data_IF_829421963067
#
_entry.id   IF_829421963067
#
_cell.length_a   1.000
_cell.length_b   1.000
_cell.length_c   1.000
_cell.angle_alpha   90.00
_cell.angle_beta   90.00
_cell.angle_gamma   90.00
#
_symmetry.space_group_name_H-M   'P 1'
#
loop_
_entity.id
_entity.type
_entity.pdbx_description
1 polymer ?
#
# COMPACT_ATOMS: atom_id res chain seq x y z
N UNK A 1 18.34 22.65 25.10
CA UNK A 1 17.66 22.82 23.96
C UNK A 1 18.10 22.03 23.00
N UNK A 2 17.32 20.97 22.33
CA UNK A 2 17.81 19.59 21.31
C UNK A 2 17.04 20.11 20.57
N UNK A 3 17.51 20.22 19.45
CA UNK A 3 16.95 20.65 17.96
C UNK A 3 16.28 19.53 17.44
N UNK A 4 14.70 19.67 17.68
CA UNK A 4 13.73 18.47 16.79
C UNK A 4 14.47 18.91 15.17
N UNK A 5 14.92 17.88 14.62
CA UNK A 5 15.14 17.45 13.10
C UNK A 5 13.77 16.95 12.24
N UNK A 6 12.65 17.68 12.07
CA UNK A 6 11.65 17.15 11.46
C UNK A 6 11.71 16.67 9.73
N UNK A 7 11.97 15.51 9.76
CA UNK A 7 11.98 15.26 8.50
C UNK A 7 11.03 14.71 7.79
N UNK A 8 10.72 15.70 6.60
CA UNK A 8 10.15 16.62 5.58
C UNK A 8 10.09 15.12 4.63
N UNK A 9 9.30 13.85 4.39
CA UNK A 9 9.61 12.73 3.74
C UNK A 9 9.26 13.88 1.90
N UNK A 10 10.49 14.37 1.69
CA UNK A 10 10.09 15.04 0.56
C UNK A 10 9.72 14.29 -0.99
N UNK A 11 8.35 14.47 -1.71
CA UNK A 11 8.55 13.53 -2.64
C UNK A 11 9.92 13.61 -3.91
N UNK A 12 9.69 12.51 -4.96
CA UNK A 12 11.09 12.56 -5.84
C UNK A 12 11.52 14.02 -6.29
N UNK A 13 10.10 15.00 -6.57
CA UNK A 13 10.19 16.12 -7.38
C UNK A 13 10.56 17.03 -6.43
N UNK A 14 10.01 17.35 -5.05
CA UNK A 14 10.90 18.07 -4.04
C UNK A 14 12.13 17.81 -3.84
N UNK A 15 12.80 16.88 -3.59
CA UNK A 15 13.88 16.16 -3.50
C UNK A 15 15.30 16.54 -4.45
N UNK A 16 14.42 16.62 -6.09
CA UNK A 16 15.27 17.16 -6.94
C UNK A 16 15.52 18.57 -6.93
N UNK A 17 13.80 19.14 -6.94
CA UNK A 17 14.06 20.80 -6.88
C UNK A 17 15.23 21.14 -5.50
N UNK A 18 14.86 20.87 -4.25
CA UNK A 18 15.54 21.09 -3.01
C UNK A 18 16.90 21.11 -3.83
N UNK A 19 17.19 19.78 -4.35
CA UNK A 19 18.87 19.82 -4.49
C UNK A 19 19.31 20.78 -5.61
N UNK A 20 18.70 21.08 -6.76
CA UNK A 20 18.90 21.96 -7.39
C UNK A 20 19.39 23.12 -7.27
N UNK A 21 18.13 23.51 -6.31
CA UNK A 21 17.84 25.33 -5.79
C UNK A 21 19.35 25.31 -5.02
N UNK A 22 19.57 24.00 -3.82
CA UNK A 22 20.56 24.03 -3.14
C UNK A 22 22.09 24.20 -3.81
N UNK A 23 22.27 23.67 -4.98
CA UNK A 23 23.20 24.02 -6.14
C UNK A 23 23.23 25.17 -6.91
N UNK A 24 21.82 25.95 -6.55
CA UNK A 24 22.42 27.43 -7.60
C UNK A 24 21.73 26.78 -9.14
N UNK A 25 21.51 26.19 -9.76
CA UNK A 25 21.59 25.31 -10.48
C UNK A 25 20.15 25.83 -11.06
N UNK A 26 19.78 26.15 -12.79
CA UNK A 26 18.81 26.40 -13.60
C UNK A 26 18.39 24.62 -13.73
N UNK A 27 16.56 24.53 -13.65
CA UNK A 27 16.21 23.63 -14.60
C UNK A 27 16.55 23.41 -15.71
N UNK A 28 16.74 24.41 -16.57
CA UNK A 28 17.29 24.12 -17.94
C UNK A 28 18.49 23.62 -17.85
N UNK A 29 19.84 24.26 -16.95
CA UNK A 29 21.06 23.48 -16.69
C UNK A 29 21.21 21.78 -16.35
N UNK A 30 19.96 21.74 -15.46
CA UNK A 30 19.65 20.52 -15.10
C UNK A 30 19.48 19.15 -16.14
N UNK A 31 18.51 20.06 -16.76
CA UNK A 31 17.47 19.46 -17.68
C UNK A 31 18.45 18.92 -18.72
N UNK A 32 19.24 19.61 -19.23
CA UNK A 32 20.93 19.55 -20.11
C UNK A 32 21.71 18.50 -19.49
N UNK A 33 22.14 18.74 -18.54
CA UNK A 33 23.07 17.31 -17.93
C UNK A 33 22.93 15.83 -18.10
N UNK A 34 21.39 16.14 -17.23
CA UNK A 34 20.24 14.88 -17.56
C UNK A 34 19.60 14.55 -18.71
N UNK A 35 20.27 15.10 -20.03
CA UNK A 35 19.49 14.84 -21.17
C UNK A 35 18.15 14.72 -21.47
N UNK A 36 17.59 15.28 -20.28
CA UNK A 36 15.91 15.60 -20.69
C UNK A 36 15.42 16.81 -21.16
N UNK A 37 14.31 16.83 -21.48
CA UNK A 37 13.62 18.32 -22.14
C UNK A 37 13.49 18.95 -20.08
N UNK A 38 13.46 20.57 -20.53
CA UNK A 38 13.21 21.20 -19.00
C UNK A 38 11.57 21.37 -18.85
N UNK A 39 11.05 21.22 -19.92
CA UNK A 39 9.19 20.88 -19.61
C UNK A 39 8.99 19.04 -18.94
N UNK A 40 9.98 18.09 -19.09
CA UNK A 40 9.73 17.28 -18.70
C UNK A 40 9.90 17.33 -16.80
N UNK A 41 11.56 17.86 -16.60
CA UNK A 41 12.06 17.99 -15.60
C UNK A 41 11.33 18.59 -14.57
N UNK A 42 10.27 19.93 -15.35
CA UNK A 42 9.22 20.26 -14.27
C UNK A 42 8.35 19.82 -14.00
N UNK A 43 7.72 19.13 -14.86
CA UNK A 43 6.56 18.04 -14.76
C UNK A 43 7.14 17.40 -13.47
N UNK A 44 8.32 16.64 -13.19
CA UNK A 44 9.05 15.82 -12.10
C UNK A 44 8.56 16.42 -11.09
N UNK A 45 8.97 17.66 -10.88
CA UNK A 45 9.58 18.84 -9.88
C UNK A 45 8.42 19.25 -9.35
N UNK A 46 7.38 19.27 -10.10
CA UNK A 46 5.66 19.38 -9.65
C UNK A 46 4.85 18.36 -9.25
N UNK A 47 5.20 17.25 -9.83
CA UNK A 47 4.59 16.07 -9.56
C UNK A 47 3.22 16.01 -10.23
N UNK A 48 3.16 16.62 -10.89
CA UNK A 48 2.21 16.66 -12.23
C UNK A 48 2.70 17.18 -13.77
N UNK A 49 2.35 16.33 -14.73
CA UNK A 49 2.19 16.24 -15.49
C UNK A 49 0.62 17.16 -16.10
N UNK A 50 1.13 18.01 -16.96
CA UNK A 50 0.19 19.16 -17.76
C UNK A 50 -1.06 18.30 -18.79
N UNK A 51 -0.21 17.17 -19.31
CA UNK A 51 -1.14 17.06 -20.06
C UNK A 51 -1.83 15.08 -19.78
N UNK A 52 -1.65 14.49 -18.68
CA UNK A 52 -2.18 13.56 -18.09
C UNK A 52 -2.82 13.69 -16.51
N UNK A 53 -2.09 14.76 -16.02
CA UNK A 53 -2.59 15.32 -14.48
C UNK A 53 -1.92 14.49 -13.60
N UNK A 54 -1.11 13.73 -13.44
CA UNK A 54 -0.30 12.36 -13.08
C UNK A 54 0.89 12.55 -12.74
N UNK A 55 1.66 12.33 -11.61
CA UNK A 55 3.08 12.38 -11.76
C UNK A 55 3.88 11.49 -12.92
N UNK A 56 4.38 12.09 -13.87
CA UNK A 56 5.56 11.68 -14.30
C UNK A 56 6.57 10.36 -13.68
N UNK A 57 6.58 9.04 -13.81
CA UNK A 57 7.06 8.35 -13.89
C UNK A 57 8.61 8.05 -14.28
N UNK A 58 9.65 8.53 -13.99
CA UNK A 58 11.45 8.70 -14.89
C UNK A 58 11.59 7.28 -14.75
N UNK A 59 12.10 6.83 -16.04
CA UNK A 59 12.85 5.57 -15.95
C UNK A 59 14.01 5.56 -15.10
N UNK A 60 14.16 4.37 -14.44
CA UNK A 60 15.70 4.46 -13.73
C UNK A 60 17.15 5.01 -14.71
N UNK A 61 16.51 4.82 -15.90
CA UNK A 61 18.03 5.72 -16.83
C UNK A 61 18.10 7.27 -16.39
N UNK A 62 17.10 7.41 -16.28
CA UNK A 62 16.55 9.23 -16.08
C UNK A 62 17.13 9.37 -14.87
N UNK A 63 16.81 8.81 -13.89
CA UNK A 63 16.85 8.77 -12.57
C UNK A 63 18.47 8.68 -12.64
N UNK A 64 19.04 7.57 -12.77
CA UNK A 64 20.47 7.73 -12.62
C UNK A 64 20.98 9.46 -13.12
N UNK A 65 20.69 9.25 -14.25
CA UNK A 65 21.42 10.72 -14.99
C UNK A 65 20.95 12.27 -14.04
N UNK A 66 19.68 12.24 -13.58
CA UNK A 66 19.38 13.07 -12.75
C UNK A 66 20.23 12.93 -11.09
N UNK A 67 20.77 12.03 -11.01
CA UNK A 67 21.22 11.53 -9.26
C UNK A 67 22.76 12.71 -9.73
N UNK A 68 22.73 11.93 -11.40
CA UNK A 68 24.58 11.99 -11.42
C UNK A 68 24.84 14.30 -11.33
N UNK A 69 23.42 14.53 -12.01
CA UNK A 69 23.35 16.19 -12.43
C UNK A 69 23.23 16.99 -11.21
N UNK A 70 22.92 16.15 -9.93
CA UNK A 70 22.37 16.66 -8.93
C UNK A 70 23.25 16.16 -8.00
N UNK A 71 24.37 15.10 -7.95
CA UNK A 71 25.26 14.84 -6.98
C UNK A 71 24.47 14.35 -5.68
N UNK A 72 23.82 13.56 -6.25
CA UNK A 72 22.77 12.72 -5.18
C UNK A 72 22.84 11.24 -5.20
N UNK A 73 22.45 10.55 -4.36
CA UNK A 73 22.78 9.25 -4.29
C UNK A 73 21.94 8.44 -4.66
N UNK A 74 21.90 7.52 -6.09
CA UNK A 74 21.02 6.78 -6.65
C UNK A 74 20.11 6.50 -5.77
N UNK A 75 20.32 5.34 -4.72
CA UNK A 75 19.63 4.83 -3.86
C UNK A 75 18.47 5.66 -3.15
N UNK A 76 19.21 7.01 -2.53
CA UNK A 76 18.27 8.22 -2.23
C UNK A 76 16.78 8.04 -3.22
N UNK A 77 16.79 8.61 -4.40
CA UNK A 77 16.64 8.58 -5.72
C UNK A 77 15.42 7.54 -5.57
N UNK A 78 15.79 6.58 -5.93
CA UNK A 78 14.99 5.16 -6.23
C UNK A 78 14.06 4.93 -4.83
N UNK A 79 14.80 5.17 -3.83
CA UNK A 79 13.93 5.28 -2.66
C UNK A 79 12.79 6.03 -2.46
N UNK A 80 12.69 7.16 -3.08
CA UNK A 80 11.74 8.26 -3.38
C UNK A 80 10.88 7.81 -4.47
N UNK A 81 10.82 7.35 -5.20
CA UNK A 81 10.23 6.60 -6.45
C UNK A 81 9.46 4.96 -5.70
N UNK A 82 9.19 4.91 -4.46
CA UNK A 82 9.32 3.30 -4.54
C UNK A 82 9.67 2.36 -4.84
N UNK A 83 11.80 2.34 -5.20
CA UNK A 83 12.11 1.05 -5.82
C UNK A 83 13.84 1.20 -4.72
N UNK A 84 13.19 1.53 -3.41
CA UNK A 84 14.13 1.29 -2.80
C UNK A 84 13.35 0.28 -1.21
N UNK A 85 14.66 -0.33 -0.69
CA UNK A 85 14.23 -1.31 0.26
C UNK A 85 13.06 -0.99 1.93
N UNK A 86 12.28 -1.63 1.85
CA UNK A 86 10.72 -0.92 2.86
C UNK A 86 11.89 -0.65 4.23
N UNK A 87 11.29 0.78 4.77
CA UNK A 87 12.01 1.00 6.04
C UNK A 87 12.13 -0.39 6.86
N UNK A 88 12.90 -0.62 8.23
CA UNK A 88 12.74 -1.65 8.82
C UNK A 88 11.38 -1.67 9.81
N UNK A 89 10.28 -1.45 9.11
CA UNK A 89 8.75 -1.08 9.95
C UNK A 89 7.80 -2.28 8.86
N UNK A 90 7.03 -2.67 9.99
CA UNK A 90 5.78 -3.70 10.01
C UNK A 90 6.01 -4.08 8.52
N UNK A 91 6.18 -5.54 8.73
CA UNK A 91 5.07 -6.15 7.07
C UNK A 91 4.16 -5.85 6.48
N UNK A 92 4.12 -4.83 5.61
CA UNK A 92 2.61 -4.72 5.13
C UNK A 92 2.95 -5.64 4.11
N UNK A 93 1.74 -6.54 4.61
CA UNK A 93 1.00 -7.96 4.31
C UNK A 93 -0.17 -7.61 3.36
N UNK A 94 -0.15 -8.38 1.97
CA UNK A 94 -1.44 -8.33 1.40
C UNK A 94 -2.28 -10.02 2.15
N UNK A 95 -3.17 -9.63 2.46
CA UNK A 95 -4.65 -10.80 2.90
C UNK A 95 -5.09 -10.71 1.74
N UNK A 96 -4.87 -11.84 0.90
CA UNK A 96 -5.94 -12.06 -0.51
C UNK A 96 -6.73 -13.23 -0.25
N UNK A 97 -8.32 -13.17 0.65
CA UNK A 97 -9.25 -13.70 0.47
C UNK A 97 -10.11 -14.72 -0.61
N UNK A 98 -10.29 -15.82 -1.13
CA UNK A 98 -10.73 -16.58 -2.12
C UNK A 98 -11.90 -17.56 -1.23
N UNK A 99 -11.80 -17.40 -0.08
CA UNK A 99 -12.97 -18.10 0.62
C UNK A 99 -14.44 -17.34 0.59
N UNK A 100 -15.48 -18.39 0.33
CA UNK A 100 -16.81 -17.33 0.80
C UNK A 100 -17.18 -16.96 2.18
N UNK A 101 -17.65 -15.76 2.35
CA UNK A 101 -18.10 -15.13 3.12
C UNK A 101 -18.77 -15.77 4.42
N UNK A 102 -18.72 -15.58 5.84
CA UNK A 102 -18.44 -14.56 6.40
C UNK A 102 -16.52 -15.22 6.87
N UNK A 103 -15.89 -13.98 6.52
CA UNK A 103 -14.29 -14.57 7.45
C UNK A 103 -14.21 -13.88 8.70
N UNK A 104 -13.69 -14.83 8.97
CA UNK A 104 -13.14 -14.73 10.37
C UNK A 104 -11.72 -14.58 10.33
N UNK A 105 -11.77 -13.35 9.82
CA UNK A 105 -10.35 -12.11 9.52
C UNK A 105 -9.14 -12.33 10.82
N UNK A 106 -9.86 -12.41 11.99
CA UNK A 106 -8.50 -12.14 13.43
C UNK A 106 -8.05 -13.27 13.16
N UNK A 107 -8.19 -14.41 13.01
CA UNK A 107 -8.11 -16.00 13.30
C UNK A 107 -6.65 -16.09 12.25
N UNK A 108 -6.90 -15.47 10.82
CA UNK A 108 -5.98 -15.59 9.95
C UNK A 108 -4.72 -14.28 10.01
N UNK A 109 -5.02 -13.01 10.69
CA UNK A 109 -4.11 -12.48 11.37
C UNK A 109 -3.02 -13.12 12.07
N UNK A 110 -3.91 -13.59 12.99
CA UNK A 110 -3.06 -14.63 14.63
C UNK A 110 -2.17 -15.44 13.44
N UNK A 111 -2.53 -16.61 12.95
CA UNK A 111 -2.04 -16.79 12.15
C UNK A 111 -1.08 -16.55 11.50
N UNK A 112 -1.09 -15.83 11.04
CA UNK A 112 0.45 -14.81 10.02
C UNK A 112 1.22 -14.26 10.81
N UNK A 113 0.59 -13.93 12.16
CA UNK A 113 1.29 -12.58 12.55
C UNK A 113 1.34 -12.75 14.10
N UNK A 114 0.84 -13.87 15.00
CA UNK A 114 0.88 -14.09 16.57
C UNK A 114 1.88 -14.06 16.56
N UNK A 115 3.73 -14.30 16.43
CA UNK A 115 4.58 -14.43 17.05
C UNK A 115 4.93 -13.00 17.59
N UNK A 116 4.37 -12.03 16.47
CA UNK A 116 5.00 -10.71 16.55
C UNK A 116 3.78 -9.87 16.81
N UNK A 117 2.61 -9.90 17.16
CA UNK A 117 1.65 -9.06 17.33
C UNK A 117 0.38 -9.47 17.95
N UNK A 118 0.04 -9.12 19.14
CA UNK A 118 -0.43 -9.48 20.24
C UNK A 118 -1.84 -8.81 20.39
N UNK A 119 -2.16 -7.83 19.97
CA UNK A 119 -3.69 -6.91 19.97
C UNK A 119 -3.43 -6.37 18.70
N UNK A 120 -4.61 -6.25 17.77
CA UNK A 120 -4.95 -5.71 17.08
C UNK A 120 -5.95 -4.33 16.44
N UNK A 121 -5.52 -3.42 15.77
CA UNK A 121 -6.65 -2.13 15.71
C UNK A 121 -6.94 -3.08 13.85
N UNK A 122 -8.43 -2.93 13.86
CA UNK A 122 -9.00 -3.48 13.52
C UNK A 122 -10.25 -2.92 12.58
N UNK A 123 -9.67 -2.75 11.31
CA UNK A 123 -10.85 -1.59 10.34
C UNK A 123 -11.61 -3.03 9.39
N UNK A 124 -12.93 -3.36 10.01
CA UNK A 124 -13.64 -4.33 9.45
C UNK A 124 -14.45 -4.17 8.11
N UNK A 125 -14.41 -5.32 7.25
CA UNK A 125 -15.69 -4.59 5.60
C UNK A 125 -16.71 -4.61 6.77
N UNK A 126 -17.32 -3.77 6.34
CA UNK A 126 -18.67 -2.83 6.53
C UNK A 126 -19.91 -3.75 6.26
N UNK A 127 -19.55 -4.81 5.78
CA UNK A 127 -21.28 -6.03 5.06
C UNK A 127 -20.41 -7.11 6.19
N UNK A 128 -19.40 -6.94 6.95
CA UNK A 128 -19.63 -8.73 7.77
C UNK A 128 -20.28 -8.09 8.73
N UNK A 129 -20.81 -9.48 9.24
CA UNK A 129 -21.60 -9.12 11.09
C UNK A 129 -20.17 -8.42 11.64
N UNK A 130 -20.98 -8.31 12.92
CA UNK A 130 -20.47 -7.99 13.95
C UNK A 130 -20.58 -9.51 14.64
N UNK A 131 -18.81 -9.62 15.64
CA UNK A 131 -18.99 -10.58 16.50
C UNK A 131 -19.72 -10.61 17.46
N UNK A 132 -20.71 -12.08 17.43
CA UNK A 132 -21.56 -12.47 18.77
C UNK A 132 -20.69 -12.38 20.01
N UNK A 133 -19.37 -11.79 20.27
CA UNK A 133 -18.55 -11.81 21.27
C UNK A 133 -17.66 -10.70 20.96
N UNK A 134 -16.72 -10.47 22.16
CA UNK A 134 -15.59 -9.51 22.07
C UNK A 134 -14.98 -10.18 21.91
N UNK A 135 -13.66 -9.99 21.24
CA UNK A 135 -11.76 -10.87 20.71
C UNK A 135 -11.02 -10.52 21.59
N UNK A 136 -10.37 -10.45 22.57
CA UNK A 136 -9.66 -9.74 23.45
C UNK A 136 -7.90 -9.89 22.23
N UNK A 137 -8.26 -10.33 21.81
CA UNK A 137 -7.34 -9.63 20.82
C UNK A 137 -7.38 -8.96 20.07
N UNK A 138 -8.39 -7.74 19.79
CA UNK A 138 -8.65 -7.01 18.97
C UNK A 138 -9.08 -5.73 20.31
N UNK A 139 -7.89 -4.56 20.11
CA UNK A 139 -7.95 -3.59 21.23
C UNK A 139 -9.11 -2.76 21.03
N UNK A 140 -9.50 -2.26 19.22
CA UNK A 140 -10.08 -1.38 18.68
C UNK A 140 -10.78 -2.03 17.36
N UNK A 141 -12.43 -2.37 17.13
CA UNK A 141 -12.42 -2.27 16.15
C UNK A 141 -13.11 -1.03 15.25
N UNK A 142 -12.52 -0.47 14.57
CA UNK A 142 -13.23 0.25 13.76
C UNK A 142 -14.58 0.81 13.14
N UNK A 143 -15.47 1.68 13.24
CA UNK A 143 -16.76 1.39 12.83
C UNK A 143 -17.57 2.48 11.55
N UNK A 144 -16.82 2.22 10.59
CA UNK A 144 -16.70 2.93 8.96
C UNK A 144 -17.70 2.75 8.16
N UNK A 145 -18.96 2.71 8.52
CA UNK A 145 -19.98 2.10 7.28
C UNK A 145 -19.86 3.02 6.55
N UNK A 146 -19.83 2.82 4.93
CA UNK A 146 -20.87 3.21 3.59
C UNK A 146 -21.37 4.12 4.12
N UNK A 147 -21.04 5.72 3.17
CA UNK A 147 -21.68 6.75 3.56
C UNK A 147 -21.98 7.55 5.01
N UNK A 148 -20.99 7.13 5.53
CA UNK A 148 -20.49 7.77 6.42
C UNK A 148 -18.94 8.17 6.84
N UNK A 149 -18.23 9.28 7.38
CA UNK A 149 -16.99 9.11 7.40
C UNK A 149 -16.08 8.12 8.20
N UNK A 150 -15.20 7.78 7.68
CA UNK A 150 -14.34 8.36 6.21
C UNK A 150 -14.85 8.50 4.65
N UNK A 151 -15.88 7.31 4.32
CA UNK A 151 -16.51 7.20 3.43
C UNK A 151 -18.26 8.16 2.88
N UNK A 152 -17.76 9.31 3.50
CA UNK A 152 -19.21 10.36 3.35
C UNK A 152 -19.81 10.17 1.68
N UNK A 153 -19.08 10.29 0.69
CA UNK A 153 -19.64 10.53 -0.89
C UNK A 153 -18.59 9.16 -1.52
N UNK A 154 -19.00 8.94 -2.77
CA UNK A 154 -18.85 7.55 -3.50
C UNK A 154 -17.63 7.93 -3.81
N UNK A 155 -17.15 9.11 -3.99
CA UNK A 155 -15.57 9.89 -4.31
C UNK A 155 -14.41 9.15 -3.06
N UNK A 156 -13.53 7.63 -2.96
CA UNK A 156 -12.56 7.77 -2.22
C UNK A 156 -11.81 8.85 -2.20
N UNK A 157 -11.63 9.33 -1.25
CA UNK A 157 -10.31 10.22 -0.23
C UNK A 157 -9.51 9.65 0.91
N UNK A 158 -8.35 9.21 0.13
CA UNK A 158 -7.04 8.96 0.96
C UNK A 158 -7.10 9.63 2.21
N UNK A 159 -6.94 10.91 2.26
CA UNK A 159 -6.68 11.53 3.31
C UNK A 159 -8.14 11.55 4.78
N UNK A 160 -8.88 11.22 4.01
CA UNK A 160 -10.01 11.13 4.98
C UNK A 160 -10.01 10.00 5.79
N UNK A 161 -9.26 8.71 5.00
CA UNK A 161 -9.05 7.74 6.02
C UNK A 161 -7.75 7.49 6.59
N UNK A 162 -6.70 8.30 6.47
CA UNK A 162 -5.48 8.76 7.02
C UNK A 162 -5.96 9.52 8.94
N UNK A 163 -7.13 10.31 8.10
CA UNK A 163 -7.32 11.18 9.45
C UNK A 163 -8.68 10.51 10.24
N UNK A 164 -9.08 9.42 9.66
CA UNK A 164 -9.87 8.42 10.62
C UNK A 164 -8.99 7.64 11.39
N UNK A 165 -8.21 7.00 10.77
CA UNK A 165 -7.27 6.53 11.55
C UNK A 165 -6.76 7.47 12.52
N UNK A 166 -5.88 8.19 12.62
CA UNK A 166 -5.21 8.91 13.38
C UNK A 166 -6.39 9.44 14.38
N UNK A 167 -7.64 9.16 14.61
CA UNK A 167 -8.25 9.35 15.10
C UNK A 167 -8.92 7.96 16.04
N UNK A 168 -8.70 7.08 15.53
CA UNK A 168 -9.23 5.55 16.03
C UNK A 168 -7.98 5.57 16.71
N UNK A 169 -6.82 5.42 16.41
CA UNK A 169 -5.15 5.48 16.76
C UNK A 169 -5.07 5.89 18.38
N UNK A 170 -5.34 7.63 18.24
CA UNK A 170 -5.85 8.67 19.57
C UNK A 170 -6.69 7.89 20.49
N UNK A 171 -7.85 7.22 20.10
CA UNK A 171 -9.00 6.36 21.00
C UNK A 171 -8.52 5.14 21.53
N UNK A 172 -7.00 4.18 20.72
CA UNK A 172 -6.66 2.87 21.08
C UNK A 172 -5.57 3.22 22.46
N UNK A 173 -4.79 4.54 22.09
CA UNK A 173 -3.49 4.58 22.17
C UNK A 173 -3.56 4.17 24.01
N UNK A 174 -4.50 4.69 25.05
CA UNK A 174 -4.40 4.56 26.43
C UNK A 174 -4.46 2.64 26.87
N UNK A 175 -5.22 2.21 26.08
CA UNK A 175 -5.53 0.74 25.96
C UNK A 175 -4.65 0.00 25.09
N UNK A 176 -3.71 0.49 24.36
CA UNK A 176 -2.82 -0.44 23.97
C UNK A 176 -1.34 -0.04 25.03
N UNK A 177 -1.49 0.11 26.08
CA UNK A 177 -0.33 -0.11 27.26
C UNK A 177 1.32 -0.29 26.55
N UNK A 178 1.68 -1.59 26.64
CA UNK A 178 3.17 -2.02 26.29
C UNK A 178 2.83 -3.23 25.23
N UNK A 179 1.13 -3.04 24.70
CA UNK A 179 0.94 -4.73 23.62
C UNK A 179 1.76 -4.32 22.19
N UNK A 180 1.88 -5.04 21.81
CA UNK A 180 2.60 -5.14 20.38
C UNK A 180 1.17 -5.27 19.73
N UNK A 181 0.99 -3.78 18.97
CA UNK A 181 -0.24 -3.42 17.96
C UNK A 181 -0.27 -3.56 16.55
N UNK A 182 -0.87 -4.51 15.98
CA UNK A 182 -0.84 -4.30 14.50
C UNK A 182 -2.10 -3.71 14.06
N UNK A 183 -2.27 -3.35 12.54
CA UNK A 183 -3.40 -2.66 12.15
C UNK A 183 -3.58 -3.88 10.94
N UNK A 184 -4.79 -3.90 10.94
CA UNK A 184 -5.55 -4.67 9.65
C UNK A 184 -6.84 -4.09 9.16
N UNK A 185 -6.74 -3.43 8.17
CA UNK A 185 -7.90 -2.95 7.12
C UNK A 185 -8.44 -4.09 6.09
N UNK A 186 -9.41 -3.99 6.37
CA UNK A 186 -10.12 -5.20 5.98
C UNK A 186 -11.54 -4.32 5.27
N UNK A 187 -11.86 -3.56 5.07
CA UNK A 187 -13.07 -3.06 4.05
C UNK A 187 -12.21 -2.70 2.97
N UNK A 188 -10.93 -2.56 2.43
CA UNK A 188 -10.46 -2.33 1.00
C UNK A 188 -11.27 -2.09 0.22
N UNK A 189 -11.65 -3.74 -0.24
CA UNK A 189 -12.41 -4.21 -1.60
C UNK A 189 -13.72 -3.82 -1.88
N UNK A 190 -14.48 -3.79 -0.33
CA UNK A 190 -15.98 -3.59 0.44
C UNK A 190 -15.99 -1.80 -0.40
N UNK A 191 -15.12 -1.03 -0.51
CA UNK A 191 -14.88 0.55 -0.43
C UNK A 191 -14.87 0.23 -1.68
N UNK A 192 -14.10 -0.41 -2.50
CA UNK A 192 -13.56 0.04 -3.94
C UNK A 192 -15.13 -0.64 -4.75
N UNK A 193 -15.94 -1.28 -3.99
CA UNK A 193 -17.15 -1.97 -4.64
C UNK A 193 -18.29 -0.80 -4.79
N UNK A 194 -18.06 0.60 -3.67
CA UNK A 194 -18.91 1.34 -3.33
C UNK A 194 -18.71 2.46 -3.73
N UNK A 195 -17.83 3.04 -4.30
CA UNK A 195 -16.74 4.48 -4.69
C UNK A 195 -16.76 3.96 -6.33
N UNK A 196 -16.91 5.22 -6.97
CA UNK A 196 -16.80 5.45 -8.39
C UNK A 196 -15.54 5.69 -8.72
N UNK A 197 -14.30 5.33 -7.96
CA UNK A 197 -12.47 5.73 -8.23
C UNK A 197 -12.06 4.49 -7.37
N UNK A 198 -12.77 3.50 -7.56
CA UNK A 198 -12.10 2.16 -7.32
C UNK A 198 -10.33 1.88 -7.12
N UNK A 199 -9.82 2.43 -8.89
CA UNK A 199 -8.41 2.79 -8.76
C UNK A 199 -7.69 3.71 -7.55
N UNK A 200 -8.18 4.55 -6.75
CA UNK A 200 -7.93 5.54 -5.67
C UNK A 200 -7.13 4.42 -4.94
N UNK A 201 -8.20 3.61 -4.34
CA UNK A 201 -7.74 2.78 -3.25
C UNK A 201 -6.52 1.69 -3.53
N UNK A 202 -6.59 1.36 -4.87
CA UNK A 202 -4.62 0.47 -5.39
C UNK A 202 -3.87 1.48 -5.38
N UNK A 203 -4.03 2.74 -6.02
CA UNK A 203 -2.90 3.33 -5.93
C UNK A 203 -2.37 4.16 -4.40
N UNK A 204 -3.62 4.13 -3.60
CA UNK A 204 -3.30 4.46 -2.03
C UNK A 204 -1.84 4.08 -1.52
N UNK A 205 -2.37 2.04 -2.11
CA UNK A 205 -1.14 1.61 -1.42
C UNK A 205 -0.02 1.58 -1.35
N UNK A 206 0.76 2.32 -2.39
CA UNK A 206 1.82 2.73 -2.24
C UNK A 206 2.43 3.78 -1.41
N UNK A 207 1.44 4.38 -0.80
CA UNK A 207 1.77 5.31 0.76
C UNK A 207 0.94 4.93 2.21
N UNK A 208 0.05 3.72 2.12
CA UNK A 208 -0.72 3.43 3.07
C UNK A 208 0.61 3.09 4.34
N UNK A 209 1.52 2.44 3.71
CA UNK A 209 2.81 2.06 4.87
C UNK A 209 3.21 3.27 5.91
N UNK A 210 3.53 4.46 4.99
CA UNK A 210 4.16 6.01 5.77
C UNK A 210 2.72 6.71 6.54
N UNK A 211 2.06 6.20 6.37
CA UNK A 211 0.68 7.21 6.84
C UNK A 211 0.66 6.45 7.89
N UNK A 212 0.81 5.19 7.95
CA UNK A 212 0.37 4.65 9.14
C UNK A 212 1.33 4.37 10.32
N UNK A 213 2.68 4.25 9.37
CA UNK A 213 3.81 4.17 10.50
C UNK A 213 3.98 5.46 11.50
N UNK A 214 3.86 6.54 10.36
CA UNK A 214 3.59 8.02 11.05
C UNK A 214 2.62 8.23 12.11
N UNK A 215 1.33 7.68 11.97
CA UNK A 215 0.14 7.69 12.51
C UNK A 215 0.55 6.84 13.64
N UNK A 216 0.79 5.69 13.72
CA UNK A 216 1.55 4.85 15.10
C UNK A 216 2.44 5.49 16.07
N UNK A 217 3.84 5.82 14.98
CA UNK A 217 4.55 6.44 15.49
C UNK A 217 4.03 7.74 16.34
N UNK A 218 3.14 9.01 16.22
CA UNK A 218 2.58 10.11 16.39
C UNK A 218 1.90 9.24 17.73
N UNK A 219 1.20 8.43 17.83
CA UNK A 219 0.68 8.19 18.80
C UNK A 219 0.38 7.85 19.80
N UNK A 220 1.55 6.42 19.66
CA UNK A 220 1.39 4.88 20.46
C UNK A 220 3.32 5.30 20.34
N UNK A 221 4.20 5.97 19.83
CA UNK A 221 5.16 6.17 20.32
C UNK A 221 6.15 5.03 19.64
N UNK A 222 5.97 4.05 18.86
CA UNK A 222 6.42 2.76 17.89
C UNK A 222 5.47 2.83 16.93
N UNK A 223 6.57 1.73 16.13
CA UNK A 223 5.93 1.30 14.66
C UNK A 223 4.59 0.54 14.78
N UNK A 224 3.96 0.05 13.78
CA UNK A 224 2.97 -1.34 14.57
C UNK A 224 4.06 -2.62 13.85
N UNK A 225 3.50 -3.47 14.50
CA UNK A 225 4.23 -4.83 14.31
C UNK A 225 3.39 -6.18 13.15
N UNK A 226 2.22 -5.10 12.54
CA UNK A 226 2.12 -5.82 11.43
C UNK A 226 1.02 -4.86 10.60
N UNK A 227 0.87 -4.79 9.47
CA UNK A 227 -0.14 -4.09 8.28
C UNK A 227 -0.27 -4.85 7.70
N UNK A 228 -1.70 -5.09 7.92
CA UNK A 228 -2.31 -6.31 7.05
C UNK A 228 -3.37 -5.25 6.27
N UNK A 229 -3.63 -5.53 4.69
CA UNK A 229 -4.52 -5.21 3.95
C UNK A 229 -5.32 -6.34 3.18
N UNK A 230 -6.89 -5.95 3.52
CA UNK A 230 -7.61 -7.53 3.29
C UNK A 230 -7.90 -7.16 2.12
N UNK A 231 -8.31 -8.41 1.03
CA UNK A 231 -9.15 -7.90 -0.32
C UNK A 231 -9.63 -9.09 -0.59
N UNK A 232 -10.95 -8.93 -0.98
CA UNK A 232 -11.64 -10.72 -1.48
C UNK A 232 -11.84 -10.23 -3.19
N UNK A 233 -11.21 -11.80 -2.95
CA UNK A 233 -11.47 -12.11 -5.10
C UNK A 233 -12.61 -11.69 -5.56
N UNK A 234 -14.06 -12.08 -4.87
CA UNK A 234 -14.99 -12.14 -5.10
C UNK A 234 -15.46 -10.25 -5.57
N UNK A 235 -14.92 -9.60 -4.69
CA UNK A 235 -15.33 -8.28 -4.99
C UNK A 235 -14.32 -7.61 -6.23
N UNK A 236 -13.36 -8.07 -6.42
CA UNK A 236 -12.10 -7.79 -7.26
C UNK A 236 -12.81 -8.36 -8.80
N UNK A 237 -13.52 -9.49 -8.66
CA UNK A 237 -14.63 -10.38 -9.99
C UNK A 237 -15.43 -9.33 -10.47
N UNK A 238 -16.14 -8.86 -9.27
CA UNK A 238 -17.55 -8.24 -8.99
C UNK A 238 -17.23 -6.46 -9.62
N UNK A 239 -15.93 -6.36 -10.23
CA UNK A 239 -15.65 -4.88 -10.43
C UNK A 239 -14.79 -5.06 -11.95
N UNK A 240 -14.62 -6.14 -12.27
CA UNK A 240 -14.07 -6.59 -13.32
C UNK A 240 -14.81 -5.78 -15.33
N UNK A 241 -15.79 -5.47 -15.27
CA UNK A 241 -16.36 -4.23 -16.20
C UNK A 241 -16.12 -2.77 -16.13
N UNK A 242 -15.58 -2.54 -14.87
CA UNK A 242 -15.08 -1.17 -14.52
C UNK A 242 -13.41 -1.11 -14.86
N UNK A 243 -12.93 -2.43 -14.13
CA UNK A 243 -11.21 -2.22 -14.00
C UNK A 243 -10.17 -3.73 -14.41
N UNK A 244 -9.77 -3.22 -14.36
CA UNK A 244 -8.38 -4.69 -14.98
C UNK A 244 -8.44 -5.43 -13.34
N UNK A 245 -8.69 -6.54 -13.40
CA UNK A 245 -8.67 -7.52 -11.79
C UNK A 245 -7.23 -8.13 -12.34
N UNK A 246 -6.21 -8.07 -13.28
CA UNK A 246 -4.96 -8.70 -13.43
C UNK A 246 -3.89 -7.69 -13.24
N UNK A 247 -4.45 -6.09 -13.96
CA UNK A 247 -3.54 -5.14 -13.25
C UNK A 247 -3.96 -4.92 -11.89
N UNK A 248 -5.05 -4.91 -11.38
CA UNK A 248 -5.19 -4.78 -9.89
C UNK A 248 -4.38 -5.76 -8.82
N UNK A 249 -4.89 -6.80 -9.39
CA UNK A 249 -3.80 -7.80 -8.45
C UNK A 249 -2.44 -7.82 -8.58
N UNK A 250 -1.64 -7.80 -9.59
CA UNK A 250 -0.35 -7.18 -10.35
C UNK A 250 0.01 -5.91 -9.31
N UNK A 251 -0.79 -4.89 -9.00
CA UNK A 251 -0.43 -3.57 -8.28
C UNK A 251 -0.30 -3.91 -6.73
N UNK A 252 -1.41 -4.52 -6.33
CA UNK A 252 -1.67 -5.41 -4.76
C UNK A 252 -0.48 -6.51 -4.53
N UNK A 253 0.11 -7.51 -5.65
CA UNK A 253 1.46 -8.32 -5.59
C UNK A 253 2.40 -7.22 -5.16
N UNK A 254 2.82 -6.20 -6.05
CA UNK A 254 3.95 -5.35 -6.07
C UNK A 254 3.71 -4.29 -4.44
N UNK A 255 2.93 -3.82 -4.27
CA UNK A 255 2.74 -3.24 -3.26
C UNK A 255 3.32 -3.53 -1.88
N UNK A 256 2.73 -4.69 -1.59
CA UNK A 256 3.19 -5.44 -0.45
C UNK A 256 4.36 -6.65 -0.31
N UNK A 257 4.78 -6.72 1.10
CA UNK A 257 6.23 -7.32 0.98
C UNK A 257 5.81 -8.79 1.24
N UNK A 258 4.72 -9.05 1.95
CA UNK A 258 4.59 -9.59 2.24
C UNK A 258 3.02 -10.34 1.60
N UNK A 259 3.40 -11.62 1.05
CA UNK A 259 1.95 -12.39 0.40
C UNK A 259 1.31 -13.44 1.02
N UNK A 260 -0.28 -13.19 1.28
CA UNK A 260 -0.80 -14.33 2.09
C UNK A 260 -2.33 -14.51 1.52
N UNK A 261 -2.43 -15.81 0.91
CA UNK A 261 -4.10 -16.02 0.63
C UNK A 261 -4.95 -16.92 1.49
N UNK A 262 -5.84 -16.21 1.62
CA UNK A 262 -6.87 -17.67 2.09
C UNK A 262 -7.73 -18.15 1.07
N UNK A 263 -7.68 -19.70 0.24
CA UNK A 263 -8.09 -20.25 -0.59
C UNK A 263 -9.59 -20.57 -0.03
N UNK A 264 -10.43 -21.08 -1.42
CA UNK A 264 -11.40 -21.36 -1.59
C UNK A 264 -12.32 -22.23 -0.34
N UNK A 265 -11.07 -23.11 0.18
CA UNK A 265 -11.08 -24.10 1.59
C UNK A 265 -11.09 -23.18 2.63
N UNK A 266 -10.48 -21.95 2.79
CA UNK A 266 -10.54 -21.17 3.88
C UNK A 266 -9.03 -21.96 4.45
N UNK A 267 -7.88 -22.55 3.63
CA UNK A 267 -6.86 -22.90 3.89
C UNK A 267 -5.90 -21.16 3.46
N UNK A 268 -4.69 -21.14 4.78
CA UNK A 268 -4.12 -20.18 4.32
C UNK A 268 -2.84 -20.71 3.82
N UNK A 269 -1.98 -19.66 2.78
CA UNK A 269 -0.85 -20.03 2.05
C UNK A 269 -0.02 -18.66 2.61
N UNK A 270 1.39 -18.39 2.00
CA UNK A 270 1.98 -17.62 2.19
C UNK A 270 2.96 -17.65 1.16
N UNK A 271 3.77 -16.81 0.38
CA UNK A 271 4.96 -16.32 -0.44
C UNK A 271 4.41 -16.97 -2.02
N UNK A 272 5.59 -17.58 -2.12
CA UNK A 272 5.03 -16.94 -3.68
C UNK A 272 3.99 -18.52 -4.00
N UNK A 273 4.02 -19.52 -3.48
CA UNK A 273 2.56 -20.39 -3.48
C UNK A 273 1.08 -19.78 -3.60
N UNK A 274 1.10 -18.39 -2.75
CA UNK A 274 0.15 -17.11 -2.36
C UNK A 274 -0.10 -16.62 -3.88
N UNK A 275 1.23 -16.06 -4.08
CA UNK A 275 1.18 -15.52 -5.02
C UNK A 275 0.65 -16.24 -6.47
N UNK A 276 1.00 -17.18 -6.67
CA UNK A 276 0.68 -18.09 -7.75
C UNK A 276 -0.89 -18.24 -8.00
N UNK A 277 -1.76 -18.72 -6.56
CA UNK A 277 -2.94 -19.06 -6.58
C UNK A 277 -3.86 -18.00 -6.90
N UNK A 278 -2.94 -16.81 -5.95
CA UNK A 278 -3.59 -15.53 -6.37
C UNK A 278 -3.60 -15.47 -7.81
N UNK A 279 -2.46 -15.46 -8.36
CA UNK A 279 -2.43 -14.94 -10.00
C UNK A 279 -3.12 -15.98 -10.81
N UNK A 280 -3.46 -17.35 -10.71
CA UNK A 280 -4.14 -18.37 -11.66
C UNK A 280 -5.49 -18.00 -10.96
N UNK A 281 -6.07 -17.31 -9.76
CA UNK A 281 -7.65 -16.73 -9.94
C UNK A 281 -7.73 -15.48 -10.59
N UNK A 282 -6.81 -14.54 -10.93
CA UNK A 282 -7.05 -13.64 -11.80
C UNK A 282 -6.72 -13.99 -13.34
N UNK A 283 -6.70 -15.04 -13.58
CA UNK A 283 -6.14 -15.44 -15.48
C UNK A 283 -7.32 -14.70 -16.52
N UNK A 284 -6.51 -13.64 -16.76
CA UNK A 284 -7.81 -13.04 -18.17
C UNK A 284 -8.31 -14.03 -19.50
N UNK A 285 -9.46 -13.17 -19.39
CA UNK A 285 -10.84 -14.80 -20.57
C UNK A 285 -9.39 -14.49 -21.81
N UNK A 286 -10.01 -15.76 -22.77
CA UNK A 286 -8.90 -15.90 -23.86
C UNK A 286 -7.18 -16.48 -23.79
N UNK A 287 -7.21 -16.53 -22.33
CA UNK A 287 -5.44 -17.07 -22.40
C UNK A 287 -5.63 -18.25 -21.89
N UNK A 288 -5.28 -19.75 -22.47
CA UNK A 288 -4.89 -21.11 -21.97
C UNK A 288 -4.82 -20.75 -20.49
N UNK A 289 -5.97 -22.36 -19.90
CA UNK A 289 -5.04 -22.31 -18.84
C UNK A 289 -3.93 -22.65 -18.36
N UNK A 290 -3.67 -23.84 -19.41
CA UNK A 290 -1.95 -24.43 -19.41
C UNK A 290 -0.71 -23.74 -19.25
N UNK A 291 -0.91 -22.01 -20.79
CA UNK A 291 0.01 -21.49 -20.72
C UNK A 291 0.02 -20.43 -19.57
N UNK A 292 -1.31 -19.95 -19.11
CA UNK A 292 -1.16 -19.15 -17.54
C UNK A 292 -0.68 -20.19 -16.60
N UNK A 293 -0.85 -20.69 -15.87
CA UNK A 293 -0.13 -21.70 -15.30
C UNK A 293 1.29 -21.86 -15.01
N UNK A 294 2.29 -22.17 -16.64
CA UNK A 294 3.11 -21.58 -17.07
C UNK A 294 3.50 -20.03 -16.43
N UNK A 295 3.48 -19.44 -16.90
CA UNK A 295 3.44 -17.85 -16.79
C UNK A 295 3.16 -17.11 -14.97
N UNK A 296 2.43 -18.13 -14.72
CA UNK A 296 2.03 -17.61 -12.95
C UNK A 296 2.88 -18.64 -12.09
N UNK A 297 3.63 -19.51 -12.50
CA UNK A 297 4.67 -20.18 -11.94
C UNK A 297 6.35 -19.43 -11.58
N UNK A 298 6.27 -18.92 -13.39
CA UNK A 298 7.56 -18.21 -13.09
C UNK A 298 7.43 -16.92 -12.55
N UNK A 299 5.99 -16.06 -12.73
CA UNK A 299 6.24 -14.69 -11.81
C UNK A 299 6.55 -14.93 -10.98
N UNK A 300 5.59 -15.62 -9.94
CA UNK A 300 5.32 -15.92 -8.55
C UNK A 300 6.58 -15.78 -7.74
N UNK A 301 8.04 -16.48 -8.44
CA UNK A 301 8.99 -16.29 -7.81
C UNK A 301 9.77 -15.03 -7.75
N UNK A 302 9.54 -14.33 -8.94
CA UNK A 302 9.95 -13.52 -9.41
C UNK A 302 9.15 -11.93 -8.31
N UNK A 303 7.96 -12.19 -7.91
CA UNK A 303 7.21 -10.86 -7.78
C UNK A 303 7.27 -11.24 -6.15
N UNK A 304 7.30 -12.14 -5.61
CA UNK A 304 7.92 -12.63 -3.90
C UNK A 304 9.25 -12.69 -4.04
N UNK A 305 10.30 -12.65 -4.38
CA UNK A 305 11.58 -12.25 -4.38
C UNK A 305 11.87 -11.09 -4.54
N UNK A 306 12.07 -10.02 -3.40
CA UNK A 306 12.55 -8.65 -3.58
C UNK A 306 14.72 -8.93 -3.58
N UNK A 307 14.92 -8.01 -3.86
CA UNK A 307 16.53 -7.92 -3.36
C UNK A 307 16.72 -7.37 -2.51
N UNK A 308 17.68 -8.10 -1.19
CA UNK A 308 17.82 -8.04 0.17
C UNK A 308 18.56 -6.41 -0.14
#
# INVERSE_FOLDING_TARGET
MKQTVVVIQDSIGERIRARREQLGLSMRAVARAAGVSPSYLGSIESGRNPATGRAPLPSVRVLVRLADALELELDGLLAAVGVGAPPAGAAHTLLYVMAPRPLNVVEHLVRLHGDTTERWILIPDPREPAPSAADDRVLLRCSWPVGADPYPDRMLDPQRVVNALDRELRAAAARAGSARVGLAIADCSAVMRWVTNPETEIAFESRWVEDVERGFAATLGRSPTANVCVYHHDDIEALALQVDPLGIGLALLRAHTTIAVVDRTGRLRAGAPAAELMLTALKPAGVSTETWADLCAAASVGLVARPA
#
